data_IF_830263898976
#
_entry.id   IF_830263898976
#
_cell.length_a   1.000
_cell.length_b   1.000
_cell.length_c   1.000
_cell.angle_alpha   90.00
_cell.angle_beta   90.00
_cell.angle_gamma   90.00
#
_symmetry.space_group_name_H-M   'P 1'
#
loop_
_entity.id
_entity.type
_entity.pdbx_description
1 polymer ?
#
# COMPACT_ATOMS: atom_id res chain seq x y z
N UNK A 1 0.50 28.84 8.93
CA UNK A 1 0.91 28.87 7.01
C UNK A 1 1.92 28.28 7.25
N UNK A 2 3.10 29.43 8.11
CA UNK A 2 4.30 28.89 7.99
C UNK A 2 4.71 27.79 8.43
N UNK A 3 3.88 26.99 9.16
CA UNK A 3 4.47 25.71 9.45
C UNK A 3 3.94 23.82 8.78
N UNK A 4 3.07 24.81 7.54
CA UNK A 4 2.26 24.08 6.92
C UNK A 4 3.31 23.95 5.47
N UNK A 5 3.68 24.95 5.50
CA UNK A 5 4.62 25.42 4.20
C UNK A 5 5.78 24.18 4.90
N UNK A 6 6.66 24.65 5.79
CA UNK A 6 7.53 24.14 6.47
C UNK A 6 7.60 22.59 6.17
N UNK A 7 6.57 22.03 6.66
CA UNK A 7 6.16 20.40 6.23
C UNK A 7 6.32 19.86 4.91
N UNK A 8 5.50 20.85 4.21
CA UNK A 8 5.28 20.13 2.91
C UNK A 8 6.52 20.58 2.19
N UNK A 9 7.92 21.50 2.24
CA UNK A 9 9.26 21.53 2.07
C UNK A 9 9.52 20.63 2.03
N UNK A 10 10.14 19.79 3.46
CA UNK A 10 10.53 18.73 3.94
C UNK A 10 10.55 17.53 3.76
N UNK A 11 8.72 17.29 3.34
CA UNK A 11 8.36 16.25 2.95
C UNK A 11 8.33 15.96 1.65
N UNK A 12 8.56 16.99 0.65
CA UNK A 12 8.63 16.95 -1.10
C UNK A 12 10.30 16.63 -0.81
N UNK A 13 11.15 17.60 -0.07
CA UNK A 13 12.38 16.65 -0.30
C UNK A 13 12.70 15.49 -0.57
N UNK A 14 12.07 15.07 1.13
CA UNK A 14 12.25 13.05 1.45
C UNK A 14 11.34 12.27 0.20
N UNK A 15 10.28 12.98 -0.39
CA UNK A 15 9.98 12.37 -1.59
C UNK A 15 10.75 12.12 -2.79
N UNK A 16 11.91 13.23 -2.76
CA UNK A 16 12.37 13.26 -4.26
C UNK A 16 13.63 12.50 -3.81
N UNK A 17 14.43 12.12 -2.61
CA UNK A 17 15.20 11.04 -2.07
C UNK A 17 15.04 9.75 -2.60
N UNK A 18 16.30 8.75 -2.44
CA UNK A 18 16.09 7.64 -2.63
C UNK A 18 15.23 6.75 -1.48
N UNK A 19 15.40 7.45 -0.41
CA UNK A 19 14.63 6.86 0.94
C UNK A 19 13.08 6.62 0.58
N UNK A 20 12.24 7.38 -0.28
CA UNK A 20 11.06 7.11 -0.82
C UNK A 20 10.92 6.40 -1.75
N UNK A 21 11.97 5.54 -1.95
CA UNK A 21 11.65 4.29 -3.15
C UNK A 21 10.95 3.19 -1.92
N UNK A 22 10.10 2.97 -1.99
CA UNK A 22 9.96 2.02 -0.79
C UNK A 22 8.32 1.77 -1.23
N UNK A 23 7.84 0.14 -0.75
CA UNK A 23 6.37 0.17 -1.25
C UNK A 23 5.31 0.91 -0.35
N UNK A 24 6.01 1.71 0.59
CA UNK A 24 4.87 2.73 1.32
C UNK A 24 4.52 4.09 0.52
N UNK A 25 5.56 4.70 0.41
CA UNK A 25 5.88 5.94 -0.55
C UNK A 25 5.61 6.05 -1.96
N UNK A 26 5.82 5.31 -2.78
CA UNK A 26 6.46 4.39 -3.57
C UNK A 26 6.80 5.54 -4.72
N UNK A 27 7.67 6.52 -4.57
CA UNK A 27 8.30 7.73 -5.35
C UNK A 27 9.03 7.52 -6.74
N UNK A 28 9.01 6.12 -6.75
CA UNK A 28 9.66 6.02 -8.22
C UNK A 28 8.33 4.95 -9.08
N UNK A 29 6.81 5.52 -8.68
CA UNK A 29 6.02 4.84 -9.84
C UNK A 29 6.39 6.13 -11.05
N UNK A 30 5.09 5.49 -12.17
CA UNK A 30 5.14 6.22 -13.01
C UNK A 30 4.06 7.22 -12.77
N UNK A 31 4.23 8.32 -13.64
CA UNK A 31 3.34 9.56 -13.55
C UNK A 31 1.78 8.96 -13.62
N UNK A 32 0.85 10.06 -13.91
CA UNK A 32 -0.50 10.09 -14.67
C UNK A 32 -0.12 10.42 -16.16
N UNK A 33 1.00 11.05 -16.49
CA UNK A 33 1.17 11.38 -17.87
C UNK A 33 2.14 9.83 -18.84
N UNK A 34 2.59 9.18 -17.86
CA UNK A 34 3.38 7.92 -18.44
C UNK A 34 2.50 7.21 -19.20
N UNK A 35 2.92 7.27 -20.52
CA UNK A 35 2.20 6.49 -21.40
C UNK A 35 2.33 5.44 -21.97
N UNK A 36 1.38 3.95 -21.78
CA UNK A 36 1.85 2.54 -21.80
C UNK A 36 2.76 2.36 -23.49
N UNK A 37 3.67 1.68 -23.19
CA UNK A 37 4.75 1.48 -24.49
C UNK A 37 4.83 -0.09 -24.64
N UNK A 38 5.91 -0.39 -25.18
CA UNK A 38 6.41 -1.42 -25.37
C UNK A 38 7.16 -2.29 -23.81
N UNK A 39 7.76 -1.29 -23.17
CA UNK A 39 8.01 -1.42 -22.16
C UNK A 39 6.76 -2.02 -20.76
N UNK A 40 5.65 -1.41 -21.35
CA UNK A 40 4.75 -2.16 -20.29
C UNK A 40 4.09 -3.74 -19.52
N UNK A 41 4.85 -3.99 -20.77
CA UNK A 41 4.87 -5.73 -20.62
C UNK A 41 5.58 -6.50 -19.59
N UNK A 42 6.98 -5.64 -20.00
CA UNK A 42 8.19 -6.22 -19.45
C UNK A 42 8.40 -6.89 -17.69
N UNK A 43 7.62 -5.81 -17.17
CA UNK A 43 7.17 -5.87 -15.81
C UNK A 43 5.98 -6.39 -15.13
N UNK A 44 5.93 -7.21 -16.21
CA UNK A 44 4.71 -8.52 -15.57
C UNK A 44 4.21 -9.87 -15.25
N UNK A 45 4.74 -9.36 -13.99
CA UNK A 45 4.98 -10.43 -13.19
C UNK A 45 3.89 -11.82 -13.49
N UNK A 46 4.22 -12.92 -13.41
CA UNK A 46 2.75 -13.91 -13.46
C UNK A 46 1.94 -13.51 -12.18
N UNK A 47 0.41 -13.20 -12.51
CA UNK A 47 0.00 -12.74 -11.28
C UNK A 47 -0.56 -14.02 -9.77
N UNK A 48 -0.36 -15.07 -10.52
CA UNK A 48 -0.60 -16.14 -9.79
C UNK A 48 0.64 -17.05 -9.55
N UNK A 49 1.38 -16.41 -8.06
CA UNK A 49 2.15 -17.63 -7.84
C UNK A 49 1.72 -18.49 -6.53
N UNK A 50 2.11 -19.36 -6.41
CA UNK A 50 1.75 -20.18 -5.30
C UNK A 50 1.65 -19.85 -3.92
N UNK A 51 3.27 -19.37 -3.79
CA UNK A 51 3.14 -18.27 -2.61
C UNK A 51 2.59 -16.76 -2.40
N UNK A 52 1.89 -15.94 -3.54
CA UNK A 52 1.22 -14.59 -3.42
C UNK A 52 -0.26 -15.34 -3.37
N UNK A 53 -0.40 -16.62 -3.67
CA UNK A 53 -1.85 -16.99 -3.36
C UNK A 53 -1.97 -17.67 -1.91
N UNK A 54 -1.14 -17.95 -1.41
CA UNK A 54 -0.82 -18.27 0.03
C UNK A 54 -0.90 -17.35 0.77
N UNK A 55 -0.19 -16.27 0.70
CA UNK A 55 0.03 -14.76 1.62
C UNK A 55 -1.45 -14.55 1.33
N UNK A 56 -2.19 -14.18 0.24
CA UNK A 56 -3.49 -13.63 -0.03
C UNK A 56 -4.59 -14.71 0.79
N UNK A 57 -4.60 -15.94 1.14
CA UNK A 57 -5.54 -16.63 1.71
C UNK A 57 -5.04 -16.30 3.22
N UNK A 58 -3.80 -16.25 3.90
CA UNK A 58 -3.26 -16.14 4.88
C UNK A 58 -4.06 -14.04 5.79
N UNK A 59 -3.92 -13.48 4.65
CA UNK A 59 -3.89 -12.02 5.13
C UNK A 59 -5.66 -12.45 5.33
N UNK A 60 -6.25 -12.83 3.97
CA UNK A 60 -7.62 -12.92 3.95
C UNK A 60 -8.66 -13.52 5.63
N UNK A 61 -7.89 -14.68 5.70
CA UNK A 61 -8.09 -15.52 6.81
C UNK A 61 -8.08 -14.25 8.37
N UNK A 62 -7.01 -13.78 8.22
CA UNK A 62 -6.61 -12.67 9.99
C UNK A 62 -7.61 -11.73 9.72
N UNK A 63 -7.72 -10.94 8.20
CA UNK A 63 -8.82 -9.95 8.48
C UNK A 63 -10.59 -10.48 8.72
N UNK A 64 -10.68 -11.41 8.16
CA UNK A 64 -11.66 -12.17 8.67
C UNK A 64 -12.22 -12.67 9.93
N UNK A 65 -11.44 -12.97 10.47
CA UNK A 65 -11.25 -13.80 11.43
C UNK A 65 -11.14 -12.39 12.43
N UNK A 66 -10.39 -11.53 12.56
CA UNK A 66 -10.45 -10.32 13.15
C UNK A 66 -11.47 -9.77 13.42
N UNK A 67 -12.04 -9.23 12.10
CA UNK A 67 -13.44 -8.61 12.16
C UNK A 67 -14.68 -9.75 13.10
N UNK A 68 -14.72 -11.21 13.29
CA UNK A 68 -15.50 -11.70 13.51
C UNK A 68 -15.34 -11.95 15.02
N UNK A 69 -13.93 -11.47 15.40
CA UNK A 69 -13.53 -11.40 16.61
C UNK A 69 -14.20 -10.24 17.35
N UNK A 70 -13.50 -8.97 16.75
CA UNK A 70 -14.34 -7.64 16.83
C UNK A 70 -15.64 -7.50 17.27
N UNK A 71 -16.16 -8.04 16.03
CA UNK A 71 -17.84 -7.79 16.54
C UNK A 71 -18.17 -8.81 16.87
N UNK A 72 -18.00 -9.91 18.03
CA UNK A 72 -18.53 -10.64 18.80
C UNK A 72 -17.97 -9.87 19.90
N UNK A 73 -17.16 -9.01 19.81
CA UNK A 73 -16.70 -8.29 21.62
C UNK A 73 -18.09 -7.15 21.72
N UNK A 74 -17.66 -6.38 20.55
CA UNK A 74 -18.73 -5.08 20.48
C UNK A 74 -19.87 -5.97 20.75
N UNK A 75 -20.68 -6.98 20.68
CA UNK A 75 -22.05 -7.43 20.75
C UNK A 75 -22.10 -7.87 22.07
N UNK A 76 -20.99 -7.90 22.87
CA UNK A 76 -20.96 -8.73 24.54
C UNK A 76 -20.97 -6.86 25.37
N UNK A 77 -20.30 -6.52 24.44
CA UNK A 77 -20.39 -4.83 25.35
C UNK A 77 -21.61 -4.41 25.33
N UNK A 78 -22.32 -4.43 24.34
CA UNK A 78 -23.73 -3.75 24.13
C UNK A 78 -24.35 -4.55 24.75
N UNK A 79 -24.63 -5.56 26.22
CA UNK A 79 -25.51 -5.79 27.16
C UNK A 79 -26.50 -4.69 27.82
#
# INVERSE_FOLDING_TARGET
MAAFGLAQWFFAEFLLSPAARNFFFAADQWDYNSMPGEWQYEFRASPLTGTGLGLAAIVAAVASLGGLGWGNWMSRVRR
#
